data_IF_365881916984
#
_entry.id   IF_365881916984
#
_cell.length_a   1.000
_cell.length_b   1.000
_cell.length_c   1.000
_cell.angle_alpha   90.00
_cell.angle_beta   90.00
_cell.angle_gamma   90.00
#
_symmetry.space_group_name_H-M   'P 1'
#
loop_
_entity.id
_entity.type
_entity.pdbx_description
1 polymer ?
#
# COMPACT_ATOMS: atom_id res chain seq x y z
N UNK A 1 15.81 47.46 -33.80
CA UNK A 1 16.18 46.11 -34.28
C UNK A 1 17.67 45.99 -34.94
N UNK A 2 18.24 46.98 -35.40
CA UNK A 2 19.51 46.87 -35.29
C UNK A 2 19.95 48.66 -35.19
N UNK A 3 21.57 48.85 -35.49
CA UNK A 3 21.69 50.08 -34.98
C UNK A 3 22.32 50.43 -33.46
N UNK A 4 22.09 49.62 -32.31
CA UNK A 4 22.08 50.27 -31.00
C UNK A 4 22.65 49.35 -30.39
N UNK A 5 24.21 48.64 -31.06
CA UNK A 5 24.83 48.17 -30.05
C UNK A 5 24.44 47.14 -28.95
N UNK A 6 23.60 47.09 -28.44
CA UNK A 6 23.00 46.23 -27.84
C UNK A 6 22.46 45.06 -28.32
N UNK A 7 22.38 44.24 -27.26
CA UNK A 7 21.46 42.64 -27.91
C UNK A 7 20.14 42.85 -28.44
N UNK A 8 19.88 42.07 -28.95
CA UNK A 8 18.36 42.31 -29.83
C UNK A 8 17.46 42.04 -28.91
N UNK A 9 16.40 42.24 -28.48
CA UNK A 9 15.02 41.70 -27.53
C UNK A 9 14.13 42.05 -28.40
N UNK A 10 13.35 41.11 -28.29
CA UNK A 10 11.66 41.14 -29.21
C UNK A 10 10.69 41.68 -27.93
N UNK A 11 10.84 41.30 -27.12
CA UNK A 11 9.82 41.92 -25.66
C UNK A 11 10.41 42.04 -24.33
N UNK A 12 9.67 42.64 -23.44
CA UNK A 12 10.53 42.92 -22.32
C UNK A 12 10.11 42.19 -20.99
N UNK A 13 8.91 40.93 -21.59
CA UNK A 13 8.67 40.20 -20.90
C UNK A 13 8.86 38.98 -21.00
N UNK A 14 10.43 38.51 -21.56
CA UNK A 14 10.96 37.60 -22.19
C UNK A 14 11.68 36.90 -20.62
N UNK A 15 12.11 35.69 -20.59
CA UNK A 15 12.12 34.71 -19.50
C UNK A 15 13.56 34.96 -19.19
N UNK A 16 14.84 35.89 -19.94
CA UNK A 16 15.84 36.34 -19.48
C UNK A 16 15.89 37.54 -18.83
N UNK A 17 14.95 37.91 -18.67
CA UNK A 17 14.51 39.71 -18.25
C UNK A 17 13.65 39.29 -16.39
N UNK A 18 14.33 40.50 -15.39
CA UNK A 18 13.69 40.30 -14.44
C UNK A 18 12.27 40.49 -14.50
N UNK A 19 11.39 40.15 -13.83
CA UNK A 19 10.02 40.58 -13.88
C UNK A 19 9.35 39.81 -15.05
N UNK A 20 10.65 38.84 -15.91
CA UNK A 20 10.16 38.34 -17.32
C UNK A 20 8.98 37.05 -17.06
N UNK A 21 8.42 36.09 -18.00
CA UNK A 21 7.31 34.82 -17.40
C UNK A 21 8.57 33.66 -17.13
N UNK A 22 8.53 32.76 -17.01
CA UNK A 22 9.17 31.69 -16.47
C UNK A 22 8.48 31.09 -17.89
N UNK A 23 9.70 30.28 -18.11
CA UNK A 23 9.77 29.20 -19.57
C UNK A 23 8.98 27.89 -18.93
N UNK A 24 9.23 27.14 -18.08
CA UNK A 24 8.68 26.56 -17.03
C UNK A 24 7.61 26.22 -15.81
N UNK A 25 6.69 27.16 -15.74
CA UNK A 25 5.79 27.10 -14.45
C UNK A 25 5.37 25.58 -14.02
N UNK A 26 5.17 26.10 -12.89
CA UNK A 26 4.51 24.75 -12.36
C UNK A 26 3.58 24.75 -12.62
N UNK A 27 2.63 23.49 -13.04
CA UNK A 27 1.40 23.31 -13.62
C UNK A 27 0.79 22.70 -12.82
N UNK A 28 -0.65 23.01 -12.18
CA UNK A 28 -1.27 22.03 -11.41
C UNK A 28 -1.96 20.57 -11.93
N UNK A 29 -1.33 19.72 -11.68
CA UNK A 29 -1.53 18.64 -11.68
C UNK A 29 -1.45 17.10 -10.55
N UNK A 30 -2.69 16.45 -10.69
CA UNK A 30 -3.19 15.22 -10.07
C UNK A 30 -2.09 14.26 -9.65
N UNK A 31 -1.61 14.07 -8.20
CA UNK A 31 -0.65 13.18 -7.91
C UNK A 31 -1.29 11.71 -7.41
N UNK A 32 -2.87 11.01 -7.89
CA UNK A 32 -2.93 10.51 -7.69
C UNK A 32 -2.45 9.17 -8.41
N UNK A 33 -2.05 7.79 -7.94
CA UNK A 33 -1.73 7.05 -8.55
C UNK A 33 -2.33 5.58 -8.56
N UNK A 34 -2.90 4.89 -9.44
CA UNK A 34 -3.65 3.87 -9.14
C UNK A 34 -2.57 2.80 -9.06
N UNK A 35 -2.66 2.53 -7.91
CA UNK A 35 -2.39 1.02 -7.16
C UNK A 35 -2.83 -0.14 -7.47
N UNK A 36 -2.69 -1.54 -7.96
CA UNK A 36 -3.22 -2.59 -8.10
C UNK A 36 -4.05 -3.19 -6.41
N UNK A 37 -4.89 -3.46 -6.48
CA UNK A 37 -6.32 -3.93 -5.16
C UNK A 37 -5.18 -5.45 -4.28
N UNK A 38 -4.99 -6.06 -4.99
CA UNK A 38 -3.67 -7.29 -4.74
C UNK A 38 -2.67 -6.64 -3.68
N UNK A 39 -2.19 -5.82 -4.34
CA UNK A 39 -0.58 -4.75 -3.68
C UNK A 39 -1.12 -4.16 -2.29
N UNK A 40 -2.23 -3.27 -2.42
CA UNK A 40 -2.89 -2.70 -1.17
C UNK A 40 -2.83 -3.89 0.13
N UNK A 41 -3.77 -4.78 -0.56
CA UNK A 41 -4.54 -6.12 0.20
C UNK A 41 -2.59 -6.43 1.19
N UNK A 42 -1.68 -6.68 0.39
CA UNK A 42 -0.86 -7.23 0.73
C UNK A 42 0.16 -6.34 1.40
N UNK A 43 0.49 -5.36 1.34
CA UNK A 43 0.92 -3.91 2.23
C UNK A 43 -0.27 -3.88 3.73
N UNK A 44 -1.31 -3.94 3.69
CA UNK A 44 -1.87 -4.31 5.31
C UNK A 44 -1.36 -5.65 6.24
N UNK A 45 -1.69 -6.49 5.75
CA UNK A 45 -1.41 -7.44 5.98
C UNK A 45 0.43 -7.91 6.53
N UNK A 46 0.97 -6.71 5.35
CA UNK A 46 2.57 -6.85 6.42
C UNK A 46 2.94 -6.13 7.25
N UNK A 47 1.95 -4.80 6.92
CA UNK A 47 2.09 -3.60 8.08
C UNK A 47 1.85 -4.67 9.81
N UNK A 48 0.31 -5.02 9.07
CA UNK A 48 -0.15 -5.92 10.82
C UNK A 48 0.94 -6.92 11.00
N UNK A 49 1.47 -7.73 10.63
CA UNK A 49 2.36 -8.80 10.63
C UNK A 49 3.63 -7.64 11.58
N UNK A 50 4.12 -6.75 11.04
CA UNK A 50 5.08 -6.22 11.55
C UNK A 50 4.87 -5.73 12.71
N UNK A 51 3.30 -5.35 13.06
CA UNK A 51 3.46 -5.15 14.39
C UNK A 51 2.98 -6.23 15.09
N UNK A 52 2.92 -7.28 14.70
CA UNK A 52 2.45 -8.56 15.65
C UNK A 52 4.05 -8.72 15.71
N UNK A 53 4.61 -9.05 15.04
CA UNK A 53 6.44 -9.47 15.75
C UNK A 53 7.01 -8.60 16.24
N UNK A 54 6.55 -7.05 16.60
CA UNK A 54 7.34 -6.40 17.32
C UNK A 54 6.75 -6.50 18.89
N UNK A 55 5.56 -7.48 18.66
CA UNK A 55 4.00 -7.13 20.32
C UNK A 55 3.60 -6.12 20.47
N UNK A 56 3.37 -5.15 19.56
CA UNK A 56 2.94 -4.02 19.50
C UNK A 56 1.15 -3.94 18.89
N UNK A 57 0.66 -5.18 19.05
CA UNK A 57 -1.26 -5.17 18.82
C UNK A 57 -1.85 -6.26 20.35
N UNK A 58 -2.77 -5.57 20.78
CA UNK A 58 -3.20 -5.42 21.69
C UNK A 58 -4.61 -5.99 21.71
N UNK A 59 -5.63 -6.72 21.89
CA UNK A 59 -6.73 -6.91 22.03
C UNK A 59 -7.62 -6.55 22.96
N UNK A 60 -8.57 -5.97 23.02
CA UNK A 60 -9.56 -6.01 23.50
C UNK A 60 -10.87 -6.64 23.75
N UNK A 61 -11.70 -7.20 24.27
CA UNK A 61 -12.86 -7.63 24.23
C UNK A 61 -13.86 -6.82 23.67
N UNK A 62 -14.30 -5.65 24.17
CA UNK A 62 -15.41 -4.39 23.68
C UNK A 62 -14.97 -2.66 24.00
N UNK A 63 -15.21 -2.48 22.89
CA UNK A 63 -15.46 -0.44 23.47
C UNK A 63 -16.98 -0.14 23.41
N UNK A 64 -17.41 -0.37 24.42
CA UNK A 64 -18.61 0.39 24.67
C UNK A 64 -18.90 1.23 25.60
N UNK A 65 -19.12 2.83 25.07
CA UNK A 65 -19.35 3.91 26.06
C UNK A 65 -20.41 3.89 25.44
N UNK A 66 -21.55 4.06 26.93
CA UNK A 66 -23.09 4.59 26.81
C UNK A 66 -23.02 6.38 26.28
N UNK A 67 -22.08 6.94 26.99
CA UNK A 67 -21.64 8.53 26.16
C UNK A 67 -20.28 8.42 26.33
N UNK A 68 -20.04 9.62 25.01
CA UNK A 68 -18.80 9.70 23.99
C UNK A 68 -18.43 10.89 25.40
N UNK A 69 -17.07 10.03 25.84
CA UNK A 69 -15.99 10.44 26.75
C UNK A 69 -14.54 10.34 26.82
N UNK A 70 -13.95 11.94 26.24
CA UNK A 70 -12.42 11.65 25.86
C UNK A 70 -11.33 10.99 27.37
N UNK A 71 -12.02 11.52 28.40
CA UNK A 71 -11.29 10.66 29.36
C UNK A 71 -11.20 9.56 29.97
N UNK A 72 -12.69 8.93 29.24
CA UNK A 72 -12.45 7.63 29.58
C UNK A 72 -12.07 7.05 28.47
N UNK A 73 -11.51 7.33 27.19
CA UNK A 73 -10.70 6.90 26.60
C UNK A 73 -9.24 6.45 26.78
N UNK A 74 -9.13 8.11 27.06
CA UNK A 74 -7.79 7.94 27.75
C UNK A 74 -7.00 7.57 29.01
N UNK A 75 -7.65 7.08 29.88
CA UNK A 75 -7.78 6.18 30.72
C UNK A 75 -7.67 4.73 30.82
N UNK A 76 -8.36 4.55 29.49
CA UNK A 76 -7.99 3.04 29.00
C UNK A 76 -6.68 2.85 28.45
N UNK A 77 -6.67 3.94 27.44
CA UNK A 77 -5.06 3.83 26.74
C UNK A 77 -4.15 3.85 27.72
N UNK A 78 -4.26 4.66 28.74
CA UNK A 78 -2.90 4.90 29.99
C UNK A 78 -3.11 3.61 30.80
N UNK A 79 -3.88 2.71 31.03
CA UNK A 79 -4.01 1.46 31.32
C UNK A 79 -3.28 0.45 30.73
N UNK A 80 -3.56 0.53 29.93
CA UNK A 80 -2.32 -0.26 28.62
C UNK A 80 -0.91 0.01 28.40
N UNK A 81 -0.66 0.60 28.67
CA UNK A 81 1.08 1.83 29.01
C UNK A 81 1.13 1.74 27.72
N UNK A 82 -0.07 1.96 26.22
CA UNK A 82 0.20 2.41 25.09
C UNK A 82 1.13 3.85 25.07
N UNK A 83 2.13 3.77 24.58
CA UNK A 83 3.01 5.28 24.70
C UNK A 83 3.22 5.67 23.02
N UNK A 84 2.95 6.93 22.51
CA UNK A 84 2.89 6.98 21.33
C UNK A 84 1.62 7.27 20.81
N UNK A 85 2.03 6.74 19.72
CA UNK A 85 0.52 6.68 18.40
C UNK A 85 0.15 5.62 18.36
N UNK A 86 -1.76 5.53 18.61
CA UNK A 86 -2.40 4.70 18.48
C UNK A 86 -3.11 4.33 17.88
N UNK A 87 -3.35 3.17 16.98
CA UNK A 87 -4.44 3.11 15.66
C UNK A 87 -5.51 2.09 16.59
N UNK A 88 -6.92 2.66 17.01
CA UNK A 88 -8.03 1.78 16.94
C UNK A 88 -8.86 1.13 16.22
N UNK A 89 -8.81 0.18 16.36
CA UNK A 89 -9.85 -0.78 15.50
C UNK A 89 -11.10 -1.28 16.04
N UNK A 90 -11.94 -0.36 15.79
CA UNK A 90 -13.65 -1.17 16.65
C UNK A 90 -13.86 -1.80 15.28
N UNK A 91 -15.23 -2.73 16.03
CA UNK A 91 -16.06 -3.69 15.42
C UNK A 91 -17.12 -2.34 15.10
N UNK A 92 -17.02 -2.42 13.10
CA UNK A 92 -18.28 -1.59 12.59
C UNK A 92 -17.80 0.01 13.21
N UNK A 93 -18.90 0.70 12.69
CA UNK A 93 -19.22 2.31 13.23
C UNK A 93 -19.36 2.06 14.40
N UNK A 94 -18.43 2.11 15.49
CA UNK A 94 -19.13 2.73 17.01
C UNK A 94 -18.76 4.28 16.72
N UNK A 95 -19.57 5.04 17.01
CA UNK A 95 -19.62 6.71 16.91
C UNK A 95 -19.09 6.86 18.14
N UNK A 96 -19.73 6.66 19.27
CA UNK A 96 -19.02 6.99 20.70
C UNK A 96 -17.74 6.98 20.77
N UNK A 97 -17.05 6.10 20.17
CA UNK A 97 -15.91 5.50 20.15
C UNK A 97 -14.95 6.61 19.83
N UNK A 98 -15.79 7.02 18.19
CA UNK A 98 -15.09 7.67 17.14
C UNK A 98 -14.76 9.11 17.58
N UNK A 99 -15.87 9.49 18.47
CA UNK A 99 -16.04 10.88 18.60
C UNK A 99 -15.34 11.26 20.16
N UNK A 100 -15.08 9.77 20.83
CA UNK A 100 -13.87 10.41 22.14
C UNK A 100 -12.37 10.65 21.64
N UNK A 101 -12.55 9.30 20.32
CA UNK A 101 -10.73 9.72 20.20
C UNK A 101 -10.69 11.06 19.13
N UNK A 102 -11.50 11.67 18.42
CA UNK A 102 -11.32 12.53 17.49
C UNK A 102 -10.63 13.77 18.44
N UNK A 103 -10.57 14.02 19.81
CA UNK A 103 -9.98 15.07 20.12
C UNK A 103 -8.47 14.66 20.53
N UNK A 104 -8.03 13.79 20.54
CA UNK A 104 -6.72 12.99 20.79
C UNK A 104 -5.63 12.62 19.89
N UNK A 105 -4.56 14.12 19.97
CA UNK A 105 -3.50 13.95 18.73
C UNK A 105 -2.91 12.80 18.29
N UNK A 106 -2.79 11.27 18.98
CA UNK A 106 -2.24 10.71 19.17
C UNK A 106 -2.96 9.39 18.75
N UNK A 107 -4.26 9.50 18.74
CA UNK A 107 -5.28 8.67 18.32
C UNK A 107 -6.33 8.98 17.60
N UNK A 108 -5.79 7.47 16.67
CA UNK A 108 -7.00 7.29 15.59
C UNK A 108 -8.01 6.47 16.17
N UNK A 109 -9.21 6.51 15.38
CA UNK A 109 -10.40 5.29 16.01
C UNK A 109 -10.99 5.08 14.33
N UNK A 110 -10.72 4.19 14.00
CA UNK A 110 -11.30 3.57 12.53
C UNK A 110 -12.37 2.27 12.58
N UNK A 111 -13.44 1.83 11.73
CA UNK A 111 -13.49 0.65 11.75
C UNK A 111 -13.22 -0.60 10.72
N UNK A 112 -12.62 -1.74 12.16
CA UNK A 112 -11.21 -2.65 11.30
C UNK A 112 -12.23 -2.98 9.94
N UNK A 113 -11.28 -2.89 9.10
CA UNK A 113 -11.49 -3.26 7.46
C UNK A 113 -11.16 -2.37 7.16
N UNK A 114 -11.16 -0.95 7.29
CA UNK A 114 -11.09 0.47 6.60
C UNK A 114 -10.18 0.59 6.27
N UNK A 115 -8.88 0.53 7.54
CA UNK A 115 -7.74 0.98 7.45
C UNK A 115 -6.71 1.21 6.58
N UNK A 116 -5.89 2.33 6.15
CA UNK A 116 -4.77 2.06 5.12
C UNK A 116 -3.81 1.64 5.73
N UNK A 117 -2.64 0.91 4.81
CA UNK A 117 -1.48 0.44 5.32
C UNK A 117 -0.92 1.76 5.77
N UNK A 118 -0.84 2.61 5.50
CA UNK A 118 -0.31 4.07 6.22
C UNK A 118 -0.96 4.23 7.54
N UNK A 119 -2.05 4.21 7.85
CA UNK A 119 -2.49 4.01 9.36
C UNK A 119 -1.78 3.62 10.44
N UNK A 120 -1.60 2.00 9.97
CA UNK A 120 -0.70 0.96 11.01
C UNK A 120 0.45 1.60 10.89
N UNK A 121 1.28 1.82 9.72
CA UNK A 121 2.60 2.31 10.02
C UNK A 121 2.96 3.52 11.07
N UNK A 122 1.97 4.52 10.57
CA UNK A 122 1.78 6.02 11.37
C UNK A 122 1.65 5.00 12.96
N UNK A 123 0.52 4.30 13.21
CA UNK A 123 0.75 4.07 15.00
C UNK A 123 1.59 2.97 15.37
N UNK A 124 2.51 3.33 16.64
CA UNK A 124 3.34 2.54 17.14
C UNK A 124 2.59 0.98 17.62
N UNK A 125 1.37 1.56 18.08
CA UNK A 125 0.38 0.34 18.60
C UNK A 125 -0.95 0.40 18.09
N UNK A 126 -0.90 -1.00 17.53
CA UNK A 126 -2.43 -0.66 16.98
C UNK A 126 -3.60 -1.85 18.35
N UNK A 127 -4.26 -1.41 18.71
CA UNK A 127 -5.43 -1.73 19.77
C UNK A 127 -6.75 -2.39 18.87
N UNK A 128 -7.48 -3.50 18.83
CA UNK A 128 -8.09 -4.04 18.23
C UNK A 128 -9.03 -4.62 19.23
N UNK A 129 -10.78 -4.51 18.48
CA UNK A 129 -11.53 -4.76 19.31
C UNK A 129 -11.85 -6.53 18.67
N UNK A 130 -12.33 -7.23 19.62
CA UNK A 130 -11.91 -9.06 19.77
C UNK A 130 -13.15 -9.08 18.84
N UNK A 131 -14.47 -8.55 19.35
CA UNK A 131 -15.49 -9.35 18.09
C UNK A 131 -14.76 -8.53 16.36
N UNK A 132 -14.53 -7.74 16.27
CA UNK A 132 -13.83 -6.67 15.02
C UNK A 132 -12.60 -8.39 14.01
N UNK A 133 -12.38 -9.13 15.07
CA UNK A 133 -11.74 -10.33 14.51
C UNK A 133 -12.18 -11.38 14.11
N UNK A 134 -13.19 -11.73 15.08
CA UNK A 134 -13.93 -12.84 14.48
C UNK A 134 -14.98 -12.96 13.30
N UNK A 135 -15.41 -11.27 13.16
CA UNK A 135 -15.91 -10.65 12.17
C UNK A 135 -15.54 -10.90 10.59
N UNK A 136 -13.67 -10.82 10.20
CA UNK A 136 -13.40 -11.32 9.40
C UNK A 136 -13.38 -12.52 8.85
N UNK A 137 -13.81 -12.23 7.56
CA UNK A 137 -14.23 -13.89 6.55
C UNK A 137 -12.17 -13.80 6.46
N UNK A 138 -12.23 -15.37 6.46
CA UNK A 138 -10.74 -15.37 6.06
C UNK A 138 -10.24 -15.71 4.48
N UNK A 139 -9.98 -14.80 4.17
CA UNK A 139 -9.83 -14.48 2.64
C UNK A 139 -9.10 -16.05 2.12
N UNK A 140 -8.53 -16.25 3.29
CA UNK A 140 -7.77 -17.83 3.08
C UNK A 140 -8.45 -19.23 2.33
N UNK A 141 -9.49 -19.03 3.13
CA UNK A 141 -10.87 -19.84 2.91
C UNK A 141 -11.01 -19.90 2.31
N UNK A 142 -11.05 -18.62 1.44
CA UNK A 142 -12.31 -18.38 0.03
C UNK A 142 -11.34 -18.59 -0.69
N UNK A 143 -9.79 -18.25 -0.48
CA UNK A 143 -8.69 -18.83 -1.78
C UNK A 143 -8.01 -20.59 -1.68
N UNK A 144 -8.35 -21.00 -0.78
CA UNK A 144 -7.93 -22.22 -0.53
C UNK A 144 -9.21 -23.11 -1.01
N UNK A 145 -10.39 -22.77 -0.67
CA UNK A 145 -11.57 -23.14 -1.39
C UNK A 145 -11.66 -23.04 -2.71
N UNK A 146 -11.05 -21.92 -3.44
CA UNK A 146 -11.08 -21.71 -4.76
C UNK A 146 -9.88 -22.29 -5.87
N UNK A 147 -9.23 -22.86 -4.61
CA UNK A 147 -7.79 -23.89 -5.15
C UNK A 147 -8.36 -25.18 -5.43
N UNK A 148 -8.89 -25.22 -4.59
CA UNK A 148 -9.39 -26.85 -4.38
C UNK A 148 -10.62 -27.24 -4.88
N UNK A 149 -11.69 -26.29 -5.61
CA UNK A 149 -12.61 -26.57 -5.91
C UNK A 149 -11.97 -27.31 -7.43
N UNK A 150 -12.49 -28.35 -7.98
CA UNK A 150 -12.39 -28.81 -9.43
C UNK A 150 -12.54 -27.95 -10.47
N UNK A 151 -11.62 -27.64 -11.27
CA UNK A 151 -12.14 -26.68 -12.29
C UNK A 151 -12.69 -27.59 -13.57
N UNK A 152 -13.77 -27.84 -13.57
CA UNK A 152 -14.94 -28.51 -14.30
C UNK A 152 -14.18 -27.85 -16.02
N UNK A 153 -14.15 -27.78 -16.99
CA UNK A 153 -13.72 -27.58 -18.07
C UNK A 153 -15.01 -26.79 -18.89
N UNK A 154 -15.97 -27.46 -18.28
CA UNK A 154 -18.19 -27.10 -19.30
C UNK A 154 -17.95 -25.40 -18.06
N UNK A 155 -17.96 -25.63 -16.80
CA UNK A 155 -18.18 -24.47 -15.44
C UNK A 155 -17.50 -23.50 -16.22
N UNK A 156 -15.76 -23.31 -16.36
CA UNK A 156 -14.96 -22.75 -17.36
C UNK A 156 -15.48 -22.40 -18.27
N UNK A 157 -15.89 -22.98 -19.39
CA UNK A 157 -16.63 -22.43 -20.69
C UNK A 157 -18.23 -21.67 -20.57
N UNK A 158 -19.12 -22.51 -19.95
CA UNK A 158 -19.84 -21.25 -19.47
C UNK A 158 -19.49 -19.73 -19.09
N UNK A 159 -19.23 -20.22 -17.79
CA UNK A 159 -18.41 -18.69 -17.29
C UNK A 159 -18.03 -17.73 -18.18
N UNK A 160 -16.93 -18.40 -19.21
CA UNK A 160 -16.14 -17.63 -19.75
C UNK A 160 -17.59 -17.23 -21.09
N UNK A 161 -18.00 -17.39 -21.60
CA UNK A 161 -19.17 -17.00 -21.97
C UNK A 161 -20.01 -16.21 -21.98
N UNK A 162 -20.42 -16.25 -20.61
CA UNK A 162 -21.03 -15.42 -19.48
C UNK A 162 -20.23 -14.17 -19.42
N UNK A 163 -18.64 -14.05 -19.27
CA UNK A 163 -18.11 -13.27 -19.11
C UNK A 163 -18.00 -12.29 -20.37
N UNK A 164 -17.95 -13.26 -21.52
CA UNK A 164 -17.49 -12.52 -22.86
C UNK A 164 -18.97 -11.60 -23.17
N UNK A 165 -20.08 -12.43 -22.84
CA UNK A 165 -21.24 -11.99 -23.10
C UNK A 165 -21.24 -10.79 -22.32
N UNK A 166 -21.44 -10.37 -20.97
CA UNK A 166 -21.22 -9.44 -20.25
C UNK A 166 -20.09 -8.41 -20.56
N UNK A 167 -19.12 -8.53 -21.48
CA UNK A 167 -18.43 -8.03 -21.93
C UNK A 167 -18.83 -7.02 -23.10
N UNK A 168 -19.83 -7.72 -24.18
CA UNK A 168 -20.24 -7.31 -25.67
C UNK A 168 -21.63 -6.50 -24.95
N UNK A 169 -22.16 -6.22 -24.00
CA UNK A 169 -23.31 -5.61 -23.52
C UNK A 169 -22.64 -4.60 -22.78
N UNK A 170 -21.43 -4.79 -22.30
CA UNK A 170 -20.66 -3.58 -21.57
C UNK A 170 -20.56 -2.30 -22.60
N UNK A 171 -20.10 -3.46 -23.90
CA UNK A 171 -19.47 -2.92 -24.86
C UNK A 171 -20.71 -1.85 -26.18
N UNK A 172 -21.52 -2.69 -26.13
CA UNK A 172 -22.72 -2.20 -26.67
C UNK A 172 -23.16 -0.83 -26.16
N UNK A 173 -23.14 -0.87 -24.48
CA UNK A 173 -24.08 -0.01 -23.77
C UNK A 173 -22.78 1.38 -24.12
N UNK A 174 -21.71 1.39 -24.21
CA UNK A 174 -20.59 2.48 -24.53
C UNK A 174 -20.79 2.94 -25.47
N UNK A 175 -20.99 1.93 -27.10
CA UNK A 175 -21.08 2.03 -28.41
C UNK A 175 -22.63 2.88 -28.74
N UNK A 176 -23.48 2.51 -27.85
CA UNK A 176 -24.69 3.23 -27.75
C UNK A 176 -24.76 4.72 -27.35
N UNK A 177 -24.02 4.78 -25.90
CA UNK A 177 -23.57 5.98 -25.65
C UNK A 177 -22.52 6.91 -26.17
N UNK A 178 -21.51 6.63 -27.28
CA UNK A 178 -20.81 7.18 -28.31
C UNK A 178 -21.88 7.73 -29.00
N UNK A 179 -22.91 7.07 -29.98
CA UNK A 179 -23.27 7.10 -30.98
C UNK A 179 -24.89 8.26 -30.53
N UNK A 180 -24.93 8.07 -29.73
CA UNK A 180 -26.35 9.58 -29.39
C UNK A 180 -25.46 10.16 -28.61
N UNK A 181 -24.09 10.49 -28.49
CA UNK A 181 -23.44 11.76 -27.92
C UNK A 181 -23.05 12.46 -29.56
N UNK A 182 -22.89 11.76 -30.57
CA UNK A 182 -22.35 12.51 -31.75
C UNK A 182 -23.92 12.82 -32.56
N UNK A 183 -24.86 12.15 -32.30
CA UNK A 183 -26.32 12.77 -32.90
C UNK A 183 -26.71 13.67 -31.81
N UNK A 184 -26.20 14.19 -30.51
CA UNK A 184 -26.59 14.95 -29.87
C UNK A 184 -25.69 16.28 -30.21
N UNK A 185 -24.79 15.42 -30.63
CA UNK A 185 -23.61 16.90 -31.25
C UNK A 185 -23.91 17.44 -32.96
N UNK A 186 -24.40 16.19 -33.78
CA UNK A 186 -24.75 16.82 -35.16
C UNK A 186 -26.09 17.72 -34.71
N UNK A 187 -26.99 17.05 -34.06
CA UNK A 187 -28.45 18.10 -34.09
C UNK A 187 -28.03 19.24 -33.50
N UNK A 188 -27.14 19.34 -32.98
CA UNK A 188 -26.70 21.09 -32.08
C UNK A 188 -26.12 21.89 -33.47
N UNK A 189 -25.33 21.10 -33.99
CA UNK A 189 -24.78 21.61 -35.46
C UNK A 189 -25.79 22.07 -36.09
N UNK A 190 -26.99 21.42 -36.39
CA UNK A 190 -27.90 21.61 -37.44
C UNK A 190 -29.29 22.87 -37.25
N UNK A 191 -28.73 22.97 -35.85
CA UNK A 191 -29.98 23.91 -35.01
C UNK A 191 -29.65 25.21 -35.17
N UNK A 192 -28.17 25.02 -35.90
CA UNK A 192 -27.38 26.40 -35.35
C UNK A 192 -27.46 27.82 -37.08
N UNK A 193 -28.58 27.61 -37.35
CA UNK A 193 -28.61 28.30 -38.49
C UNK A 193 -30.46 28.88 -38.99
N UNK A 194 -30.85 29.36 -38.28
CA UNK A 194 -31.54 31.02 -38.38
C UNK A 194 -32.03 31.40 -36.99
N UNK A 195 -31.77 32.85 -36.93
CA UNK A 195 -32.45 33.75 -35.99
C UNK A 195 -32.61 35.22 -36.54
N UNK A 196 -33.48 36.44 -36.56
CA UNK A 196 -33.49 37.50 -36.88
C UNK A 196 -33.42 38.48 -36.07
N UNK A 197 -32.70 39.49 -36.97
CA UNK A 197 -32.97 40.80 -36.18
C UNK A 197 -33.68 41.70 -35.90
N UNK A 198 -33.22 41.77 -34.22
CA UNK A 198 -34.22 43.03 -33.50
C UNK A 198 -33.66 43.04 -31.90
N UNK A 199 -33.54 43.66 -30.86
CA UNK A 199 -33.85 45.31 -31.41
C UNK A 199 -32.71 46.16 -30.55
N UNK A 200 -33.02 47.17 -29.86
CA UNK A 200 -32.03 48.09 -29.29
C UNK A 200 -32.32 48.65 -27.54
N UNK A 201 -31.48 48.73 -26.70
CA UNK A 201 -31.25 49.62 -25.53
C UNK A 201 -32.01 49.29 -24.52
N UNK A 202 -31.63 50.12 -22.96
CA UNK A 202 -30.73 50.42 -22.50
C UNK A 202 -29.77 50.42 -21.85
N UNK A 203 -28.57 51.23 -21.56
CA UNK A 203 -27.70 50.42 -20.46
C UNK A 203 -27.96 51.36 -19.23
N UNK A 204 -27.23 50.38 -18.03
CA UNK A 204 -26.93 51.32 -16.48
C UNK A 204 -25.42 50.67 -16.24
N UNK A 205 -24.38 51.06 -16.30
CA UNK A 205 -23.81 52.00 -15.68
C UNK A 205 -23.17 50.89 -14.07
N UNK A 206 -22.10 50.35 -14.32
CA UNK A 206 -21.19 50.49 -13.59
C UNK A 206 -19.66 51.10 -13.59
N UNK A 207 -20.09 51.64 -12.08
CA UNK A 207 -18.69 53.14 -11.51
C UNK A 207 -17.76 52.11 -11.56
N UNK A 208 -16.41 52.88 -12.11
CA UNK A 208 -15.20 52.51 -11.79
C UNK A 208 -14.62 53.28 -10.81
N UNK A 209 -13.97 52.83 -9.23
CA UNK A 209 -12.42 53.08 -8.60
C UNK A 209 -12.45 51.99 -8.05
N UNK A 210 -10.77 52.30 -7.46
CA UNK A 210 -9.93 50.96 -7.73
C UNK A 210 -9.25 50.03 -6.81
N UNK A 211 -7.81 49.50 -6.91
CA UNK A 211 -7.34 49.03 -5.73
C UNK A 211 -6.22 49.44 -5.27
N UNK A 212 -6.63 49.60 -3.76
CA UNK A 212 -4.86 49.61 -3.11
C UNK A 212 -3.94 48.76 -3.32
N UNK A 213 -2.58 49.26 -3.59
CA UNK A 213 -1.42 48.29 -3.61
C UNK A 213 -1.19 47.36 -2.44
N UNK A 214 -0.05 46.64 -2.92
CA UNK A 214 0.18 45.50 -1.66
C UNK A 214 1.46 45.81 -0.60
N UNK A 215 1.28 46.05 0.48
CA UNK A 215 2.32 46.00 1.55
C UNK A 215 3.38 45.10 1.57
N UNK A 216 4.40 45.54 0.90
CA UNK A 216 6.13 44.65 1.24
C UNK A 216 6.53 43.46 1.93
N UNK A 217 7.07 43.44 1.32
CA UNK A 217 7.68 42.07 1.91
C UNK A 217 8.89 42.08 2.44
N UNK A 218 9.86 41.21 3.88
CA UNK A 218 10.80 41.21 3.75
C UNK A 218 11.04 39.76 4.66
N UNK A 219 12.53 39.02 4.66
CA UNK A 219 12.66 37.78 4.20
C UNK A 219 12.78 37.29 5.42
N UNK A 220 12.37 35.94 5.67
CA UNK A 220 12.62 35.11 6.39
C UNK A 220 13.43 33.41 5.64
N UNK A 221 14.23 33.00 6.35
CA UNK A 221 15.71 32.38 5.85
C UNK A 221 15.25 30.60 6.03
N UNK A 222 15.27 29.79 4.68
CA UNK A 222 14.55 28.55 4.34
C UNK A 222 16.18 27.74 4.91
N UNK A 223 16.42 27.02 5.96
CA UNK A 223 17.57 26.23 6.10
C UNK A 223 17.81 25.29 4.85
N UNK A 224 19.42 25.49 4.70
CA UNK A 224 19.81 24.28 3.25
C UNK A 224 19.70 23.10 4.49
N UNK A 225 19.80 21.73 3.28
CA UNK A 225 19.31 20.37 4.20
C UNK A 225 20.20 20.29 4.52
N UNK A 226 20.61 19.20 5.37
CA UNK A 226 22.08 18.28 6.43
C UNK A 226 22.59 17.50 5.09
N UNK A 227 23.73 17.51 4.97
CA UNK A 227 24.85 16.79 4.38
C UNK A 227 24.66 15.43 4.71
N UNK A 228 24.75 14.36 4.04
CA UNK A 228 25.12 13.26 4.46
C UNK A 228 26.78 13.00 4.62
N UNK A 229 27.40 12.98 5.65
CA UNK A 229 28.90 12.51 5.83
C UNK A 229 28.68 10.92 6.02
N UNK A 230 30.00 10.43 5.45
CA UNK A 230 29.74 8.85 5.39
C UNK A 230 31.04 8.83 6.64
N UNK A 231 30.16 7.68 7.56
CA UNK A 231 30.18 6.68 8.64
C UNK A 231 30.59 5.57 7.99
N UNK A 232 32.22 5.10 8.01
CA UNK A 232 32.66 3.95 7.91
C UNK A 232 32.20 3.00 8.64
N UNK A 233 32.19 2.10 9.05
CA UNK A 233 32.35 1.00 9.87
C UNK A 233 33.47 0.75 10.47
N UNK A 234 34.58 0.63 11.43
CA UNK A 234 35.22 -0.06 12.54
C UNK A 234 35.34 -0.75 13.62
N UNK A 235 35.93 -1.54 13.84
CA UNK A 235 35.75 -3.07 14.00
C UNK A 235 35.04 -3.69 15.00
N UNK A 236 35.04 -5.36 14.62
CA UNK A 236 34.41 -6.45 15.85
C UNK A 236 35.77 -6.48 16.46
N UNK A 237 35.42 -6.50 17.87
CA UNK A 237 35.98 -7.39 18.52
C UNK A 237 35.10 -8.52 19.73
N UNK A 238 35.84 -9.61 20.14
CA UNK A 238 35.70 -10.92 19.96
C UNK A 238 34.48 -11.37 20.94
N UNK A 239 34.08 -12.41 20.31
CA UNK A 239 33.25 -13.19 21.01
C UNK A 239 33.86 -14.11 22.63
N UNK A 240 33.39 -14.15 23.24
CA UNK A 240 34.00 -14.46 24.60
C UNK A 240 33.70 -16.18 24.87
N UNK A 241 34.29 -17.20 24.69
CA UNK A 241 34.46 -18.16 25.23
C UNK A 241 34.07 -18.73 26.37
N UNK A 242 33.23 -19.80 25.99
CA UNK A 242 32.90 -20.38 27.65
C UNK A 242 32.57 -21.94 26.97
N UNK A 243 33.28 -22.55 27.75
CA UNK A 243 33.41 -24.43 27.51
C UNK A 243 32.60 -24.85 28.31
N UNK A 244 33.17 -26.56 28.71
CA UNK A 244 31.98 -27.51 28.32
C UNK A 244 31.29 -28.28 29.62
N UNK A 245 30.12 -28.65 29.34
CA UNK A 245 29.65 -29.55 30.19
C UNK A 245 29.39 -30.64 29.12
N UNK A 246 29.46 -31.93 29.69
CA UNK A 246 30.24 -33.09 29.04
C UNK A 246 28.80 -34.39 28.46
N UNK A 247 29.58 -35.21 27.90
CA UNK A 247 28.94 -36.51 27.01
C UNK A 247 28.22 -37.43 27.90
N UNK A 248 26.86 -37.34 26.83
CA UNK A 248 26.28 -38.77 26.93
C UNK A 248 26.14 -39.45 25.56
N UNK A 249 26.16 -40.73 25.36
CA UNK A 249 26.30 -40.94 24.26
C UNK A 249 25.07 -41.49 23.55
N UNK A 250 24.54 -40.56 22.59
CA UNK A 250 23.34 -41.60 21.29
C UNK A 250 23.58 -40.93 20.52
N UNK A 251 23.12 -42.44 19.11
CA UNK A 251 23.49 -42.44 17.85
C UNK A 251 22.57 -41.51 17.16
N UNK A 252 23.63 -40.78 16.33
CA UNK A 252 22.90 -40.37 14.97
C UNK A 252 21.64 -39.63 15.44
N UNK A 253 21.78 -38.35 15.80
CA UNK A 253 20.67 -37.36 15.87
C UNK A 253 20.59 -36.22 14.96
N UNK A 254 20.37 -36.66 14.00
CA UNK A 254 19.28 -35.94 12.44
C UNK A 254 18.36 -36.69 12.13
N UNK A 255 17.22 -35.53 12.46
CA UNK A 255 16.23 -35.91 12.51
C UNK A 255 15.60 -35.31 11.26
N UNK A 256 14.73 -36.23 10.27
CA UNK A 256 14.98 -35.56 9.22
C UNK A 256 13.43 -34.72 8.54
N UNK A 257 12.62 -34.83 9.65
CA UNK A 257 11.42 -33.80 9.94
C UNK A 257 11.34 -32.18 10.12
N UNK A 258 12.33 -32.13 11.19
CA UNK A 258 12.91 -30.85 11.68
C UNK A 258 13.73 -30.22 10.97
N UNK A 259 14.50 -30.89 10.17
CA UNK A 259 15.88 -29.87 9.61
C UNK A 259 15.32 -28.99 8.41
N UNK A 260 16.29 -27.76 8.33
CA UNK A 260 15.91 -26.48 6.94
C UNK A 260 16.38 -27.26 5.87
N UNK A 261 15.83 -27.33 4.63
CA UNK A 261 16.07 -27.96 3.40
C UNK A 261 16.90 -26.20 2.48
N UNK A 262 18.34 -26.61 2.45
CA UNK A 262 19.15 -25.37 1.83
C UNK A 262 18.74 -25.85 0.24
N UNK A 263 19.34 -24.40 -0.53
CA UNK A 263 18.83 -23.71 -1.84
C UNK A 263 19.18 -25.46 -2.59
N UNK A 264 18.92 -25.47 -3.88
CA UNK A 264 19.07 -26.92 -4.61
C UNK A 264 20.98 -26.71 -5.14
N UNK A 265 21.46 -25.52 -5.56
CA UNK A 265 22.69 -25.00 -5.77
C UNK A 265 23.57 -26.10 -4.83
N UNK A 266 23.49 -26.18 -3.15
CA UNK A 266 24.17 -26.37 -2.26
C UNK A 266 23.52 -27.91 -1.31
N UNK A 267 22.25 -28.71 -2.10
CA UNK A 267 22.33 -29.84 -1.45
C UNK A 267 22.72 -31.05 -1.72
N UNK A 268 23.85 -30.99 -3.16
CA UNK A 268 24.37 -31.88 -3.08
C UNK A 268 25.34 -32.23 -2.18
N UNK A 269 26.70 -31.12 -1.71
CA UNK A 269 27.23 -30.83 -0.69
C UNK A 269 26.35 -31.26 0.53
N UNK A 270 25.06 -30.80 1.18
CA UNK A 270 24.56 -31.08 2.00
C UNK A 270 23.80 -32.56 2.57
N UNK A 271 23.35 -33.21 1.44
CA UNK A 271 23.30 -34.58 1.21
C UNK A 271 25.03 -35.58 1.17
N UNK A 272 25.94 -34.99 1.27
CA UNK A 272 26.87 -35.80 1.29
C UNK A 272 27.48 -36.11 2.66
N UNK A 273 26.84 -35.14 3.82
CA UNK A 273 26.94 -35.50 4.88
C UNK A 273 26.28 -36.72 6.12
N UNK A 274 24.93 -37.13 4.95
CA UNK A 274 24.28 -37.90 5.77
C UNK A 274 24.35 -39.38 4.90
N UNK A 275 24.83 -40.59 5.79
CA UNK A 275 25.40 -41.90 5.80
C UNK A 275 24.07 -42.85 5.72
N UNK A 276 23.05 -42.35 6.29
CA UNK A 276 21.70 -43.41 6.15
C UNK A 276 20.81 -43.22 5.25
N UNK A 277 20.43 -43.90 3.92
CA UNK A 277 19.54 -44.19 2.94
C UNK A 277 18.00 -43.76 3.63
N UNK A 278 17.68 -43.88 4.96
CA UNK A 278 16.32 -43.64 5.08
C UNK A 278 15.95 -42.59 5.65
N UNK A 279 17.23 -41.56 5.70
CA UNK A 279 17.22 -39.86 6.31
C UNK A 279 16.97 -39.25 4.81
N UNK A 280 17.52 -39.74 3.64
CA UNK A 280 17.56 -39.29 2.33
C UNK A 280 16.70 -39.49 1.52
N UNK A 281 15.66 -40.93 1.91
CA UNK A 281 14.26 -40.88 1.41
C UNK A 281 13.21 -40.20 1.73
N UNK A 282 12.89 -39.84 3.14
CA UNK A 282 12.19 -39.27 4.09
C UNK A 282 12.40 -37.31 3.91
N UNK A 283 13.50 -37.33 3.14
CA UNK A 283 14.12 -35.71 3.09
C UNK A 283 13.39 -35.30 1.30
N UNK A 284 13.72 -36.69 0.52
CA UNK A 284 12.71 -36.24 -1.22
C UNK A 284 11.60 -36.25 -0.76
N UNK A 285 10.87 -37.22 -0.28
CA UNK A 285 9.60 -37.33 0.09
C UNK A 285 8.79 -36.16 0.53
N UNK A 286 9.88 -35.05 1.45
CA UNK A 286 9.39 -33.60 1.89
C UNK A 286 9.43 -32.57 1.14
N UNK A 287 10.57 -32.96 -0.23
CA UNK A 287 10.78 -31.79 -0.62
C UNK A 287 9.79 -31.62 -2.02
N UNK A 288 9.38 -30.96 -2.26
CA UNK A 288 8.56 -31.09 -3.80
C UNK A 288 9.02 -29.91 -4.85
N UNK A 289 10.66 -29.98 -4.80
CA UNK A 289 11.18 -28.93 -6.02
C UNK A 289 11.36 -30.24 -7.13
N UNK A 290 10.68 -30.39 -8.06
CA UNK A 290 10.75 -31.15 -9.36
C UNK A 290 13.02 -31.18 -9.65
N UNK A 291 13.40 -29.88 -9.28
CA UNK A 291 14.74 -30.46 -10.06
C UNK A 291 15.36 -30.80 -8.62
N UNK A 292 15.64 -30.98 -7.26
CA UNK A 292 16.13 -31.60 -6.62
C UNK A 292 16.14 -33.45 -6.56
N UNK A 293 14.87 -34.00 -7.42
CA UNK A 293 14.83 -35.53 -7.45
C UNK A 293 16.07 -36.02 -7.97
N UNK A 294 16.59 -35.42 -9.16
CA UNK A 294 17.90 -36.41 -9.36
C UNK A 294 19.02 -36.22 -8.53
N UNK A 295 19.35 -35.35 -7.93
CA UNK A 295 20.07 -35.26 -6.75
C UNK A 295 19.95 -36.00 -5.46
N UNK A 296 19.18 -36.06 -5.32
CA UNK A 296 18.54 -37.57 -4.44
C UNK A 296 18.35 -38.61 -4.86
N UNK A 297 17.92 -38.84 -6.24
CA UNK A 297 18.32 -40.28 -6.71
C UNK A 297 19.54 -40.55 -6.93
N UNK A 298 20.67 -39.61 -6.99
CA UNK A 298 22.06 -39.57 -7.23
C UNK A 298 22.73 -40.44 -6.13
N UNK A 299 22.60 -39.67 -4.44
CA UNK A 299 22.67 -40.20 -3.09
C UNK A 299 22.68 -41.06 -2.89
N UNK A 300 21.33 -41.75 -2.93
CA UNK A 300 20.53 -42.67 -3.28
C UNK A 300 21.21 -44.17 -3.83
N UNK A 301 21.42 -44.17 -4.80
CA UNK A 301 22.71 -45.18 -5.84
C UNK A 301 23.81 -45.12 -5.10
N UNK A 302 24.09 -43.90 -4.55
CA UNK A 302 26.16 -44.03 -3.44
C UNK A 302 25.85 -44.64 -2.91
N UNK A 303 24.52 -44.62 -2.42
CA UNK A 303 24.50 -45.50 -0.59
C UNK A 303 24.18 -46.81 -0.61
N UNK A 304 23.61 -47.14 -1.85
CA UNK A 304 22.57 -48.37 -1.93
C UNK A 304 23.93 -49.73 -2.70
#
# INVERSE_FOLDING_TARGET
>A
QKGTGRARQGTIRAVQWAGGGVAFPPTPHSWNQKVPRKLRALARRSALNDRAEAGRVVVIEAFDSDAPKTRWLKGLLSSMETEGKVLVLTDGVKKNVHLSGRNLPDVQVLPFGSESPYDVIWSGTVVIEKQALDSVPDDRSSERANRRRPVDPEALASAAAEQAERKAARKRISTSRRVRGDEIDTSASLVGASATKAEAAPAKAQAKTPDPEPAQASPEKDPEPPQHEAVSPAPEAPVAETAPVPAEEETSGFDPETVDLPKVADLADFLAGIDNVAHVEALQARDSRKTAAPIYAARIEELS
#
